data_IF_958585770739
#
_entry.id   IF_958585770739
#
_cell.length_a   1.000
_cell.length_b   1.000
_cell.length_c   1.000
_cell.angle_alpha   90.00
_cell.angle_beta   90.00
_cell.angle_gamma   90.00
#
_symmetry.space_group_name_H-M   'P 1'
#
loop_
_entity.id
_entity.type
_entity.pdbx_description
1 polymer ?
#
# COMPACT_ATOMS: atom_id res chain seq x y z
N UNK A 1 -15.92 5.30 8.29
CA UNK A 1 -15.52 6.14 9.28
C UNK A 1 -14.22 5.40 8.24
N UNK A 2 -12.76 6.30 8.19
CA UNK A 2 -11.66 5.69 7.58
C UNK A 2 -10.66 4.66 8.23
N UNK A 3 -10.26 3.84 7.23
CA UNK A 3 -9.60 2.49 7.45
C UNK A 3 -8.20 2.87 7.06
N UNK A 4 -6.83 2.12 7.28
CA UNK A 4 -5.67 1.96 6.38
C UNK A 4 -5.21 0.32 6.32
N UNK A 5 -5.40 0.20 4.99
CA UNK A 5 -5.14 -0.73 4.69
C UNK A 5 -3.52 -1.14 4.11
N UNK A 6 -2.93 -2.48 4.37
CA UNK A 6 -1.26 -2.60 4.25
C UNK A 6 -1.43 -3.19 3.38
N UNK A 7 -0.51 -4.05 2.27
CA UNK A 7 -0.07 -5.38 2.17
C UNK A 7 1.29 -4.88 2.47
N UNK A 8 1.56 -6.40 2.97
CA UNK A 8 2.24 -6.33 4.65
C UNK A 8 3.39 -7.42 3.96
N UNK A 9 3.28 -8.44 3.07
CA UNK A 9 4.34 -8.99 3.12
C UNK A 9 5.92 -8.78 2.47
N UNK A 10 5.76 -7.39 2.54
CA UNK A 10 7.43 -7.00 1.53
C UNK A 10 7.31 -5.34 2.05
N UNK A 11 6.55 -5.04 2.82
CA UNK A 11 5.99 -3.38 3.63
C UNK A 11 6.83 -2.99 4.31
N UNK A 12 8.05 -2.10 4.41
CA UNK A 12 9.35 -1.79 5.21
C UNK A 12 9.09 -0.53 6.22
N UNK A 13 7.72 -0.41 5.88
CA UNK A 13 7.13 1.59 6.17
C UNK A 13 6.06 0.74 7.69
N UNK A 14 5.98 -0.52 8.14
CA UNK A 14 5.01 -1.47 8.79
C UNK A 14 4.40 -0.13 10.48
N UNK A 15 6.12 0.37 10.72
CA UNK A 15 6.12 1.21 11.90
C UNK A 15 5.34 2.42 11.89
N UNK A 16 5.91 2.94 10.54
CA UNK A 16 5.87 4.07 10.22
C UNK A 16 4.05 4.27 10.35
N UNK A 17 3.71 3.14 9.30
CA UNK A 17 1.72 3.11 9.53
C UNK A 17 1.07 3.90 10.88
N UNK A 18 1.64 2.20 11.74
CA UNK A 18 0.99 2.22 13.07
C UNK A 18 1.30 3.64 13.94
N UNK A 19 2.28 3.95 13.58
CA UNK A 19 2.61 5.44 14.22
C UNK A 19 1.69 6.60 13.73
N UNK A 20 1.44 6.92 12.46
CA UNK A 20 0.86 7.75 12.05
C UNK A 20 -0.76 7.55 12.13
N UNK A 21 -1.76 6.31 12.38
CA UNK A 21 -2.52 5.79 12.45
C UNK A 21 -3.46 5.94 13.94
N UNK A 22 -2.45 5.48 14.43
CA UNK A 22 -2.35 5.65 16.12
C UNK A 22 -2.52 7.03 16.24
N UNK A 23 -2.02 8.37 16.02
CA UNK A 23 -2.24 9.34 16.25
C UNK A 23 -3.51 9.77 15.75
N UNK A 24 -3.96 9.14 14.88
CA UNK A 24 -5.59 9.73 14.28
C UNK A 24 -6.57 8.91 14.94
N UNK A 25 -5.61 7.79 15.75
CA UNK A 25 -7.15 6.72 16.31
C UNK A 25 -7.83 5.90 15.22
N UNK A 26 -7.12 5.73 14.20
CA UNK A 26 -7.87 4.99 12.36
C UNK A 26 -6.93 3.47 12.98
N UNK A 27 -8.53 2.69 12.79
CA UNK A 27 -7.80 1.08 12.36
C UNK A 27 -6.76 1.02 11.28
N UNK A 28 -6.04 -0.30 11.41
CA UNK A 28 -5.34 -0.55 10.05
C UNK A 28 -5.04 -1.96 10.02
N UNK A 29 -5.28 -2.19 8.91
CA UNK A 29 -5.27 -3.92 8.57
C UNK A 29 -4.03 -3.94 7.72
N UNK A 30 -3.25 -5.06 8.17
CA UNK A 30 -2.17 -5.15 8.17
C UNK A 30 -2.62 -6.63 7.38
N UNK A 31 -2.45 -6.49 6.20
CA UNK A 31 -2.91 -8.19 5.63
C UNK A 31 -1.42 -9.16 4.45
N UNK A 32 -1.68 -10.24 4.98
CA UNK A 32 -0.61 -10.82 4.58
C UNK A 32 -1.02 -12.27 4.84
N UNK A 33 0.25 -12.89 4.24
CA UNK A 33 -0.31 -14.68 3.58
C UNK A 33 0.65 -15.31 4.79
N UNK A 34 0.82 -14.52 5.78
CA UNK A 34 1.84 -15.37 7.27
C UNK A 34 3.12 -14.88 7.55
N UNK A 35 3.40 -15.54 8.51
CA UNK A 35 5.01 -14.97 8.95
C UNK A 35 5.05 -13.30 9.76
N UNK A 36 3.85 -12.51 9.82
CA UNK A 36 4.18 -11.37 10.58
C UNK A 36 3.85 -11.14 11.99
N UNK A 37 4.79 -11.12 13.28
CA UNK A 37 4.37 -10.79 14.21
C UNK A 37 3.34 -10.18 14.37
N UNK A 38 2.37 -9.84 15.53
CA UNK A 38 1.23 -9.41 15.77
C UNK A 38 1.89 -8.10 16.34
N UNK A 39 1.33 -6.59 16.05
CA UNK A 39 0.90 -5.56 17.21
C UNK A 39 0.75 -5.67 18.37
N UNK A 40 0.96 -5.02 19.22
CA UNK A 40 0.59 -4.50 20.59
C UNK A 40 -0.56 -3.78 20.65
N UNK A 41 -0.63 -2.76 19.39
CA UNK A 41 -1.14 -1.73 19.54
C UNK A 41 -3.03 -2.16 19.25
N UNK A 42 -3.86 -1.50 19.83
CA UNK A 42 -5.22 -1.90 19.40
C UNK A 42 -5.42 -1.88 18.74
N UNK A 43 -5.14 -0.93 17.72
CA UNK A 43 -5.76 -0.40 16.67
C UNK A 43 -5.35 -1.18 15.22
N UNK A 44 -4.20 -2.01 15.46
CA UNK A 44 -3.82 -2.52 14.75
C UNK A 44 -4.24 -3.83 14.38
N UNK A 45 -5.05 -4.81 13.69
CA UNK A 45 -5.55 -5.70 13.10
C UNK A 45 -4.46 -6.56 12.46
N UNK A 46 -4.14 -7.82 12.57
CA UNK A 46 -3.43 -8.33 11.63
C UNK A 46 -4.71 -9.13 10.73
N UNK A 47 -4.51 -9.09 9.99
CA UNK A 47 -5.40 -10.00 8.46
C UNK A 47 -4.44 -11.37 8.24
N UNK A 48 -4.37 -12.72 8.31
CA UNK A 48 -3.94 -13.47 7.76
C UNK A 48 -4.74 -14.06 6.68
N UNK A 49 -4.71 -13.77 5.55
CA UNK A 49 -5.21 -14.87 3.96
C UNK A 49 -4.58 -15.81 3.65
N UNK A 50 -4.88 -16.71 3.19
CA UNK A 50 -4.46 -18.00 2.41
C UNK A 50 -3.10 -17.79 1.93
N UNK A 51 -2.40 -18.93 1.75
CA UNK A 51 -1.20 -18.58 0.92
C UNK A 51 -1.51 -18.76 -0.55
N UNK A 52 -1.50 -18.10 -1.49
CA UNK A 52 -1.60 -18.28 -2.84
C UNK A 52 -1.19 -16.54 -3.53
N UNK A 53 -1.02 -16.94 -5.02
CA UNK A 53 -0.97 -15.61 -5.68
C UNK A 53 -1.94 -15.06 -5.80
N UNK A 54 -1.57 -13.32 -5.10
CA UNK A 54 -2.79 -12.25 -5.30
C UNK A 54 -4.01 -11.73 -4.34
N UNK A 55 -3.68 -13.33 -3.21
CA UNK A 55 -4.72 -13.41 -2.21
C UNK A 55 -5.06 -11.87 -1.43
N UNK A 56 -3.98 -11.61 -1.17
CA UNK A 56 -4.04 -10.31 -0.24
C UNK A 56 -4.29 -9.06 -0.78
N UNK A 57 -4.00 -9.02 -2.23
CA UNK A 57 -4.64 -8.26 -3.21
C UNK A 57 -5.93 -7.85 -3.23
N UNK A 58 -6.37 -8.98 -3.60
CA UNK A 58 -7.93 -9.36 -3.48
C UNK A 58 -8.90 -9.06 -2.43
N UNK A 59 -8.53 -9.52 -1.26
CA UNK A 59 -8.88 -8.84 -0.23
C UNK A 59 -8.95 -7.61 0.34
N UNK A 60 -7.69 -6.85 -0.30
CA UNK A 60 -7.65 -5.40 -0.05
C UNK A 60 -8.88 -4.79 -0.66
N UNK A 61 -8.81 -4.78 -1.82
CA UNK A 61 -9.04 -4.53 -3.27
C UNK A 61 -10.84 -4.54 -3.44
N UNK A 62 -11.23 -5.93 -2.18
CA UNK A 62 -12.92 -5.90 -2.19
C UNK A 62 -13.02 -5.33 -1.09
N UNK A 63 -12.53 -4.82 0.01
CA UNK A 63 -12.62 -3.76 1.00
C UNK A 63 -12.24 -2.57 0.80
N UNK A 64 -11.17 -1.36 0.43
CA UNK A 64 -11.11 -0.62 0.31
C UNK A 64 -11.91 0.39 -1.24
N UNK A 65 -12.36 1.70 0.28
CA UNK A 65 -13.21 2.02 -1.21
C UNK A 65 -12.88 4.12 -0.55
N UNK A 66 -14.61 4.22 -0.66
CA UNK A 66 -14.19 6.01 -0.35
C UNK A 66 -13.78 6.23 1.11
N UNK A 67 -12.64 7.47 1.11
CA UNK A 67 -12.59 7.17 2.77
C UNK A 67 -11.22 6.57 3.38
N UNK A 68 -11.08 5.42 2.63
CA UNK A 68 -10.08 4.51 3.26
C UNK A 68 -8.53 4.89 2.48
N UNK A 69 -7.54 4.45 2.83
CA UNK A 69 -5.99 4.77 2.22
C UNK A 69 -5.34 2.95 2.72
N UNK A 70 -5.10 2.78 1.29
CA UNK A 70 -3.91 1.90 0.97
C UNK A 70 -2.39 1.95 0.59
N UNK A 71 -1.54 1.19 1.52
CA UNK A 71 -0.51 0.84 1.31
C UNK A 71 0.20 -0.18 0.80
N UNK A 72 0.63 0.21 -0.56
CA UNK A 72 1.20 -0.81 -1.53
C UNK A 72 1.69 -0.56 -2.34
N UNK A 73 2.94 -1.63 -2.72
CA UNK A 73 3.87 -1.19 -4.49
C UNK A 73 3.39 -1.93 -5.13
N UNK A 74 2.27 -2.68 -5.44
CA UNK A 74 1.70 -3.53 -6.18
C UNK A 74 0.67 -2.27 -6.97
N UNK A 75 0.78 -2.71 -8.51
CA UNK A 75 0.62 -1.37 -9.27
C UNK A 75 -0.75 -1.97 -9.78
N UNK A 76 -1.16 -3.20 -10.20
CA UNK A 76 -2.23 -4.04 -10.19
C UNK A 76 -3.47 -3.40 -9.18
N UNK A 77 -3.28 -3.69 -7.51
CA UNK A 77 -3.84 -3.42 -6.34
C UNK A 77 -3.81 -2.34 -6.54
N UNK A 78 -2.87 -1.02 -6.31
CA UNK A 78 -2.95 0.30 -6.58
C UNK A 78 -4.52 0.73 -7.61
N UNK A 79 -4.29 0.44 -8.96
CA UNK A 79 -4.97 0.17 -9.63
C UNK A 79 -6.62 0.12 -8.82
N UNK A 80 -7.20 -0.80 -8.77
CA UNK A 80 -8.55 -1.92 -8.32
C UNK A 80 -8.41 -0.38 -7.21
N UNK A 81 -7.89 -0.09 -6.01
CA UNK A 81 -7.72 0.61 -5.32
C UNK A 81 -8.21 1.86 -5.13
N UNK A 82 -7.75 2.72 -6.25
CA UNK A 82 -8.19 4.16 -6.75
C UNK A 82 -9.23 4.22 -7.78
N UNK A 83 -9.70 2.87 -8.55
CA UNK A 83 -11.12 2.76 -9.36
C UNK A 83 -11.98 2.60 -7.93
N UNK A 84 -11.80 2.04 -6.82
CA UNK A 84 -12.89 2.13 -5.67
C UNK A 84 -12.73 3.41 -4.95
N UNK A 85 -11.88 4.57 -5.09
CA UNK A 85 -11.97 5.56 -4.85
C UNK A 85 -11.32 6.02 -3.34
N UNK A 86 -10.31 4.92 -3.05
CA UNK A 86 -9.14 4.72 -1.68
C UNK A 86 -8.41 5.84 -2.46
N UNK A 87 -7.26 6.44 -1.51
CA UNK A 87 -6.21 6.87 -1.87
C UNK A 87 -5.16 5.70 -1.18
N UNK A 88 -4.26 6.43 -2.59
CA UNK A 88 -3.36 5.07 -2.63
C UNK A 88 -1.69 5.34 -2.15
N UNK A 89 -0.60 4.82 -1.43
CA UNK A 89 0.71 4.95 -1.38
C UNK A 89 1.54 4.04 -1.36
N UNK A 90 2.32 4.31 -2.21
CA UNK A 90 3.75 3.01 -1.95
C UNK A 90 4.46 3.53 -0.93
N UNK A 91 5.64 2.85 -0.68
CA UNK A 91 6.44 2.74 0.79
C UNK A 91 7.37 3.80 0.61
N UNK A 92 7.87 4.36 -0.82
CA UNK A 92 8.80 5.59 -0.61
C UNK A 92 7.95 6.87 -0.90
N UNK A 93 6.71 6.63 -0.51
CA UNK A 93 5.84 8.38 0.08
C UNK A 93 5.35 8.53 -1.54
N UNK A 94 5.49 7.99 -2.64
CA UNK A 94 4.96 8.79 -4.01
C UNK A 94 2.74 7.93 -4.33
N UNK A 95 2.80 8.88 -4.14
CA UNK A 95 0.71 8.66 -4.52
C UNK A 95 0.66 8.09 -5.48
N UNK A 96 0.12 6.91 -5.58
CA UNK A 96 -0.77 6.92 -6.86
C UNK A 96 -2.37 7.61 -7.07
N UNK A 97 -2.58 8.15 -8.24
CA UNK A 97 -3.60 8.23 -8.99
C UNK A 97 -4.20 8.14 -9.80
N UNK A 98 -5.65 9.12 -10.10
CA UNK A 98 -5.86 8.70 -11.68
C UNK A 98 -5.29 9.34 -12.50
N UNK A 99 -4.33 10.11 -12.36
CA UNK A 99 -3.69 10.89 -13.45
C UNK A 99 -2.36 10.20 -13.93
N UNK A 100 -1.77 9.33 -12.80
CA UNK A 100 -0.61 8.88 -13.13
C UNK A 100 -0.71 7.31 -13.47
N UNK A 101 -1.62 6.10 -12.79
CA UNK A 101 -1.62 5.08 -12.32
C UNK A 101 -1.73 4.18 -13.50
N UNK A 102 -2.42 4.85 -14.99
CA UNK A 102 -2.32 3.53 -16.27
C UNK A 102 -0.98 3.95 -16.73
N UNK A 103 -0.79 5.65 -16.70
CA UNK A 103 1.06 5.00 -17.27
C UNK A 103 2.16 4.28 -16.43
N UNK A 104 2.17 3.95 -15.09
CA UNK A 104 2.67 3.10 -14.32
C UNK A 104 2.39 1.67 -14.57
N UNK A 105 0.98 1.20 -14.90
CA UNK A 105 0.63 0.05 -15.25
C UNK A 105 1.30 0.16 -16.81
N UNK A 106 1.07 0.70 -18.16
CA UNK A 106 1.62 0.44 -18.88
C UNK A 106 3.35 -0.03 -19.19
N UNK A 107 3.81 0.82 -17.92
CA UNK A 107 5.13 0.50 -17.99
C UNK A 107 5.71 -0.39 -16.95
N UNK A 108 4.74 -0.86 -16.58
CA UNK A 108 5.42 -1.89 -15.59
C UNK A 108 4.49 -3.13 -16.41
N UNK A 109 3.77 -3.01 -17.29
CA UNK A 109 3.58 -4.32 -18.09
C UNK A 109 4.21 -4.80 -19.52
N UNK A 110 5.28 -3.56 -20.10
CA UNK A 110 6.10 -3.33 -20.55
C UNK A 110 7.40 -4.09 -19.97
N UNK A 111 7.60 -3.98 -18.91
CA UNK A 111 8.60 -4.52 -18.21
C UNK A 111 8.76 -5.86 -17.61
N UNK A 112 7.37 -6.19 -17.88
CA UNK A 112 6.96 -7.72 -17.30
C UNK A 112 7.61 -9.07 -18.48
N UNK A 113 7.07 -7.96 -20.03
CA UNK A 113 7.43 -8.40 -21.48
C UNK A 113 8.86 -8.60 -21.57
N UNK A 114 9.67 -7.25 -20.94
CA UNK A 114 10.79 -6.76 -21.62
C UNK A 114 11.92 -8.32 -20.41
N UNK A 115 11.31 -8.35 -19.05
CA UNK A 115 11.68 -9.64 -18.51
C UNK A 115 11.65 -10.91 -18.90
N UNK A 116 10.54 -11.05 -19.69
CA UNK A 116 10.57 -12.50 -19.70
C UNK A 116 10.96 -12.87 -21.31
N UNK A 117 11.28 -11.63 -21.74
CA UNK A 117 12.48 -12.06 -22.91
C UNK A 117 14.23 -11.99 -23.01
N UNK A 118 14.23 -11.24 -21.16
CA UNK A 118 15.62 -11.52 -21.11
C UNK A 118 15.80 -11.56 -19.65
N UNK A 119 16.14 -12.59 -18.94
CA UNK A 119 15.70 -13.04 -17.47
C UNK A 119 17.01 -12.19 -16.24
N UNK A 120 18.00 -11.82 -17.43
CA UNK A 120 19.05 -11.01 -16.54
C UNK A 120 18.59 -9.55 -16.72
N UNK A 121 17.70 -8.96 -16.96
CA UNK A 121 17.49 -7.73 -16.98
C UNK A 121 16.99 -7.34 -15.66
N UNK A 122 17.66 -7.86 -14.42
CA UNK A 122 16.95 -7.61 -13.06
C UNK A 122 18.34 -6.11 -12.62
N UNK A 123 17.23 -4.90 -12.28
CA UNK A 123 17.98 -4.18 -12.02
C UNK A 123 18.15 -4.12 -10.15
N UNK A 124 19.78 -3.54 -10.01
CA UNK A 124 19.75 -3.96 -8.20
C UNK A 124 18.86 -2.17 -7.63
N UNK A 125 17.91 -3.36 -6.98
CA UNK A 125 17.37 -2.02 -5.80
C UNK A 125 17.72 -1.24 -5.20
N UNK A 126 17.33 0.46 -5.33
CA UNK A 126 18.15 1.17 -4.27
C UNK A 126 18.30 1.04 -3.06
N UNK A 127 18.72 0.74 -1.63
CA UNK A 127 18.10 0.40 -0.23
C UNK A 127 16.93 1.89 -0.03
N UNK A 128 16.33 1.15 0.86
CA UNK A 128 15.58 1.85 1.39
C UNK A 128 16.07 3.02 2.87
N UNK A 129 15.57 4.13 2.36
CA UNK A 129 16.65 5.16 3.01
C UNK A 129 15.88 5.91 4.17
N UNK A 130 16.69 6.65 5.42
CA UNK A 130 16.02 7.47 6.26
C UNK A 130 15.02 9.04 5.65
N UNK A 131 15.58 9.47 4.55
CA UNK A 131 14.83 10.25 3.81
C UNK A 131 13.39 9.62 3.86
N UNK A 132 13.28 8.31 2.84
CA UNK A 132 12.01 7.51 2.15
C UNK A 132 11.49 7.66 3.83
N UNK A 133 11.85 7.30 4.29
CA UNK A 133 10.46 7.02 5.66
C UNK A 133 10.32 8.50 5.53
N UNK A 134 10.86 9.45 6.04
CA UNK A 134 10.72 11.15 6.11
C UNK A 134 9.39 11.33 5.01
N UNK A 135 9.51 11.44 3.49
CA UNK A 135 8.79 11.37 2.64
C UNK A 135 7.53 11.17 2.60
N UNK A 136 7.31 9.26 3.63
CA UNK A 136 6.55 8.57 3.45
C UNK A 136 5.71 8.96 4.29
N UNK A 137 6.16 9.58 5.50
CA UNK A 137 5.37 9.79 6.76
C UNK A 137 4.42 11.35 6.22
N UNK A 138 4.99 11.84 5.86
CA UNK A 138 4.77 13.35 5.32
C UNK A 138 3.55 12.75 4.19
N UNK A 139 3.80 12.27 3.53
CA UNK A 139 2.85 11.72 2.70
C UNK A 139 1.51 11.09 3.11
N UNK A 140 1.71 9.97 4.39
CA UNK A 140 0.90 9.52 4.85
C UNK A 140 0.17 10.37 5.63
N UNK A 141 0.26 11.16 6.08
CA UNK A 141 -0.28 12.35 6.94
C UNK A 141 -1.56 13.17 6.00
N UNK A 142 -0.89 13.39 4.93
CA UNK A 142 -1.70 14.43 3.66
C UNK A 142 -2.83 13.78 3.41
N UNK A 143 -2.74 11.83 3.28
CA UNK A 143 -3.53 11.18 2.52
C UNK A 143 -4.88 10.37 3.07
N UNK A 144 -4.07 10.56 4.64
CA UNK A 144 -5.30 10.31 5.64
C UNK A 144 -6.32 11.20 6.13
N UNK A 145 -5.51 12.55 5.59
CA UNK A 145 -6.39 13.99 5.73
C UNK A 145 -7.19 14.02 5.13
N UNK A 146 -6.98 13.72 3.79
CA UNK A 146 -7.60 13.59 1.92
C UNK A 146 -8.74 12.70 2.24
N UNK A 147 -8.37 11.38 2.52
CA UNK A 147 -9.54 10.18 2.86
C UNK A 147 -10.81 10.35 4.34
N UNK A 148 -10.37 11.08 5.08
CA UNK A 148 -11.44 11.79 6.22
C UNK A 148 -12.27 13.13 5.65
N UNK A 149 -11.75 13.55 4.92
CA UNK A 149 -12.67 14.37 4.16
C UNK A 149 -13.42 13.95 3.14
N UNK A 150 -13.02 12.79 2.30
CA UNK A 150 -13.87 12.37 1.36
C UNK A 150 -14.52 11.14 1.80
N UNK A 151 -14.45 10.76 3.30
CA UNK A 151 -15.96 9.71 3.39
C UNK A 151 -16.05 10.37 4.86
N UNK A 152 -16.69 11.89 4.65
CA UNK A 152 -17.12 12.43 5.44
C UNK A 152 -18.52 13.04 4.98
#
# INVERSE_FOLDING_TARGET
MTKVYVDADACPVKAEVERVATRHRLPVLMVCNGGLRPSQNPLVEMVIVPEGPDVADMWIADRAGVGDVVITGDIPLAAKCIEAGAQVLRHNGEAFTKANIGAQLATRDLMADIRASDPFAAGSGKGFTKADRSRFLDALEREIRAAQRAGS
#
